data_IF_906559469274
#
_entry.id   IF_906559469274
#
_cell.length_a   1.000
_cell.length_b   1.000
_cell.length_c   1.000
_cell.angle_alpha   90.00
_cell.angle_beta   90.00
_cell.angle_gamma   90.00
#
_symmetry.space_group_name_H-M   'P 1'
#
loop_
_entity.id
_entity.type
_entity.pdbx_description
1 polymer ?
#
# COMPACT_ATOMS: atom_id res chain seq x y z
N UNK A 1 -15.71 55.26 -6.09
CA UNK A 1 -14.54 54.42 -5.08
C UNK A 1 -14.51 53.43 -5.75
N UNK A 2 -13.40 53.23 -6.18
CA UNK A 2 -11.77 53.70 -5.74
C UNK A 2 -11.86 52.86 -4.55
N UNK A 3 -10.93 51.99 -4.37
CA UNK A 3 -9.03 51.58 -4.53
C UNK A 3 -8.81 50.43 -4.90
N UNK A 4 -8.34 49.81 -5.19
CA UNK A 4 -6.46 50.02 -5.81
C UNK A 4 -5.52 49.47 -4.67
N UNK A 5 -4.66 48.81 -5.58
CA UNK A 5 -3.23 48.39 -4.37
C UNK A 5 -3.24 47.20 -3.54
N UNK A 6 -2.73 45.88 -3.90
CA UNK A 6 -1.32 45.79 -4.01
C UNK A 6 -0.36 46.03 -2.20
N UNK A 7 0.49 44.64 -2.44
CA UNK A 7 1.70 44.72 -2.66
C UNK A 7 2.85 43.31 -1.39
N UNK A 8 3.24 42.48 -2.85
CA UNK A 8 4.26 41.87 -2.38
C UNK A 8 4.74 40.74 -1.13
N UNK A 9 5.03 39.62 -1.56
CA UNK A 9 6.24 39.10 -1.44
C UNK A 9 7.23 38.43 -0.18
N UNK A 10 7.21 37.18 -0.68
CA UNK A 10 8.44 36.63 0.54
C UNK A 10 8.66 35.28 -0.40
N UNK A 11 9.40 35.53 -1.50
CA UNK A 11 10.12 34.35 -1.87
C UNK A 11 11.41 34.06 -0.97
N UNK A 12 11.86 33.59 -0.56
CA UNK A 12 13.54 33.18 -0.80
C UNK A 12 13.62 32.29 0.82
N UNK A 13 14.01 31.26 0.56
CA UNK A 13 15.06 30.62 1.30
C UNK A 13 15.21 29.36 -0.06
N UNK A 14 16.39 29.75 -0.86
CA UNK A 14 17.05 28.68 -1.97
C UNK A 14 17.62 28.33 -0.33
N UNK A 15 17.90 26.52 -0.62
CA UNK A 15 19.03 25.69 -0.52
C UNK A 15 19.00 25.29 -1.66
N UNK A 16 20.14 25.15 -2.27
CA UNK A 16 20.95 24.12 -3.03
C UNK A 16 21.60 23.08 -2.95
N UNK A 17 21.24 22.03 -2.89
CA UNK A 17 22.32 20.82 -3.27
C UNK A 17 21.50 20.11 -3.77
N UNK A 18 22.15 19.24 -4.94
CA UNK A 18 22.30 18.09 -5.08
C UNK A 18 20.80 16.91 -5.77
N UNK A 19 20.38 16.33 -7.15
CA UNK A 19 19.70 15.92 -7.03
C UNK A 19 19.71 14.57 -7.38
N UNK A 20 18.06 13.98 -6.93
CA UNK A 20 17.53 13.12 -7.36
C UNK A 20 15.86 12.71 -6.89
N UNK A 21 14.98 13.52 -8.01
CA UNK A 21 13.71 13.53 -8.11
C UNK A 21 13.06 11.78 -7.17
N UNK A 22 13.46 11.56 -5.82
CA UNK A 22 12.56 10.06 -5.79
C UNK A 22 11.21 10.46 -4.96
N UNK A 23 10.47 10.13 -6.07
CA UNK A 23 9.18 10.28 -5.28
C UNK A 23 9.23 10.16 -3.53
N UNK A 24 9.20 10.64 -2.39
CA UNK A 24 9.40 10.23 -1.44
C UNK A 24 8.10 9.90 -0.73
N UNK A 25 7.70 8.74 -0.91
CA UNK A 25 6.38 7.89 -0.38
C UNK A 25 6.63 8.33 0.84
N UNK A 26 5.17 8.25 1.64
CA UNK A 26 4.74 9.02 2.80
C UNK A 26 5.45 7.89 4.01
N UNK A 27 6.52 7.98 4.94
CA UNK A 27 7.47 7.27 5.41
C UNK A 27 5.90 6.83 6.70
N UNK A 28 5.65 5.64 6.99
CA UNK A 28 4.68 5.10 7.97
C UNK A 28 4.89 6.42 9.39
N UNK A 29 4.16 7.05 9.85
CA UNK A 29 4.40 8.32 10.88
C UNK A 29 4.28 7.87 12.31
N UNK A 30 5.22 7.64 13.19
CA UNK A 30 5.13 7.30 14.25
C UNK A 30 4.47 7.74 15.33
N UNK A 31 3.51 7.92 16.23
CA UNK A 31 2.40 8.59 17.45
C UNK A 31 2.76 7.12 18.05
N UNK A 32 3.61 7.69 19.34
CA UNK A 32 3.27 6.39 20.25
C UNK A 32 4.17 5.21 20.46
N UNK A 33 5.06 4.94 19.88
CA UNK A 33 6.44 4.12 19.34
C UNK A 33 5.86 2.87 19.04
N UNK A 34 4.27 2.66 18.30
CA UNK A 34 3.78 1.59 17.64
C UNK A 34 3.98 2.07 16.42
N UNK A 35 4.35 1.58 15.12
CA UNK A 35 3.79 1.59 13.93
C UNK A 35 2.81 1.25 13.14
N UNK A 36 2.16 2.23 12.72
CA UNK A 36 1.04 2.46 12.03
C UNK A 36 1.11 1.86 10.59
N UNK A 37 0.15 0.33 10.65
CA UNK A 37 0.00 -0.38 9.32
C UNK A 37 -1.10 0.33 8.41
N UNK A 38 -1.34 1.00 7.20
CA UNK A 38 -2.36 0.80 6.30
C UNK A 38 -2.71 0.20 5.69
N UNK A 39 -4.42 -0.19 5.37
CA UNK A 39 -4.52 -1.62 4.23
C UNK A 39 -5.50 -1.15 3.70
N UNK A 40 -5.80 -0.86 2.20
CA UNK A 40 -7.13 -0.84 1.60
C UNK A 40 -6.94 -2.25 0.73
N UNK A 41 -8.58 -2.89 1.26
CA UNK A 41 -8.84 -4.14 0.28
C UNK A 41 -10.55 -4.11 -0.24
N UNK A 42 -11.21 -4.80 -1.22
CA UNK A 42 -12.31 -5.14 -1.30
C UNK A 42 -13.20 -6.37 -1.02
N UNK A 43 -14.10 -5.57 -0.89
CA UNK A 43 -15.37 -6.98 -0.47
C UNK A 43 -16.72 -6.88 -1.25
N UNK A 44 -17.38 -8.11 -1.84
CA UNK A 44 -18.41 -8.30 -2.49
C UNK A 44 -20.17 -8.13 -1.35
N UNK A 45 -19.56 -7.53 -0.32
CA UNK A 45 -20.65 -7.54 0.44
C UNK A 45 -20.67 -6.72 1.30
N UNK A 46 -21.34 -6.65 2.50
CA UNK A 46 -21.42 -5.39 2.76
C UNK A 46 -20.44 -4.95 4.34
N UNK A 47 -20.04 -3.71 4.04
CA UNK A 47 -18.69 -3.48 4.89
C UNK A 47 -18.33 -3.54 6.92
N UNK A 48 -17.54 -4.87 6.92
CA UNK A 48 -17.74 -4.82 8.16
C UNK A 48 -17.17 -3.97 9.28
N UNK A 49 -17.35 -3.27 10.24
CA UNK A 49 -16.85 -2.49 11.06
C UNK A 49 -15.32 -2.00 10.64
N UNK A 50 -15.23 -1.00 10.85
CA UNK A 50 -13.70 -1.00 10.64
C UNK A 50 -12.74 -1.49 11.82
N UNK A 51 -13.00 -1.47 12.60
CA UNK A 51 -12.61 -2.10 14.17
C UNK A 51 -13.30 -3.77 14.13
N UNK A 52 -12.67 -4.57 14.96
CA UNK A 52 -13.24 -5.94 14.49
C UNK A 52 -11.74 -6.73 15.63
N UNK A 53 -12.24 -8.12 16.67
CA UNK A 53 -11.40 -9.09 17.14
C UNK A 53 -10.14 -9.10 16.49
N UNK A 54 -10.22 -9.37 15.16
CA UNK A 54 -9.48 -9.56 13.94
C UNK A 54 -8.27 -9.35 14.49
N UNK A 55 -8.89 -7.76 14.05
CA UNK A 55 -8.12 -6.53 13.93
C UNK A 55 -6.90 -6.54 15.33
N UNK A 56 -7.95 -6.19 16.67
CA UNK A 56 -7.64 -6.12 17.69
C UNK A 56 -6.25 -7.27 18.05
N UNK A 57 -6.55 -8.63 17.32
CA UNK A 57 -5.58 -9.31 17.74
C UNK A 57 -4.31 -9.49 17.09
N UNK A 58 -3.95 -8.83 15.85
CA UNK A 58 -3.46 -8.04 15.02
C UNK A 58 -2.32 -6.85 15.97
N UNK A 59 -3.06 -6.11 16.57
CA UNK A 59 -2.68 -4.92 17.02
C UNK A 59 -1.51 -5.47 18.25
N UNK A 60 -2.28 -6.02 18.85
CA UNK A 60 -1.94 -6.63 20.04
C UNK A 60 -0.89 -7.92 20.09
N UNK A 61 -0.89 -8.83 18.87
CA UNK A 61 0.60 -9.49 18.73
C UNK A 61 1.46 -9.06 18.16
N UNK A 62 1.27 -8.13 17.31
CA UNK A 62 2.53 -7.09 16.60
C UNK A 62 3.43 -5.65 17.53
N UNK A 63 2.16 -5.47 18.23
CA UNK A 63 2.40 -3.60 19.20
C UNK A 63 1.73 -3.05 17.84
N UNK A 64 1.20 -2.91 16.81
CA UNK A 64 0.70 -1.89 15.61
C UNK A 64 -0.14 -1.20 15.97
N UNK A 65 -0.43 0.01 15.19
CA UNK A 65 -1.68 0.49 15.01
C UNK A 65 -2.27 0.02 13.62
N UNK A 66 -3.18 -1.04 13.10
CA UNK A 66 -3.48 -1.55 12.22
C UNK A 66 -5.02 -0.57 11.82
N UNK A 67 -4.88 0.28 10.56
CA UNK A 67 -6.02 0.68 10.26
C UNK A 67 -6.49 0.08 8.67
N UNK A 68 -7.53 -0.56 8.67
CA UNK A 68 -7.91 -1.21 7.61
C UNK A 68 -8.88 -0.61 7.07
N UNK A 69 -8.87 -0.24 6.00
CA UNK A 69 -10.32 -0.10 4.94
C UNK A 69 -10.73 -1.16 4.36
N UNK A 70 -12.20 -1.24 3.78
CA UNK A 70 -12.44 -1.59 3.19
C UNK A 70 -13.40 -0.91 1.88
N UNK A 71 -13.71 -1.09 0.78
CA UNK A 71 -14.35 -0.53 -0.19
C UNK A 71 -15.40 -1.76 -0.98
N UNK A 72 -16.44 -1.34 -1.59
CA UNK A 72 -17.15 -2.55 -2.41
C UNK A 72 -16.43 -2.56 -3.64
N UNK A 73 -16.28 -3.54 -4.46
CA UNK A 73 -15.47 -4.20 -5.29
C UNK A 73 -15.75 -3.14 -6.35
N UNK A 74 -16.84 -2.78 -6.68
CA UNK A 74 -17.17 -2.01 -7.87
C UNK A 74 -16.58 -0.63 -7.82
N UNK A 75 -16.41 -0.09 -6.75
CA UNK A 75 -15.65 1.47 -6.70
C UNK A 75 -13.88 0.96 -6.41
N UNK A 76 -13.74 0.12 -6.01
CA UNK A 76 -12.15 -0.57 -5.38
C UNK A 76 -11.54 0.24 -6.39
N UNK A 77 -11.01 0.40 -7.76
CA UNK A 77 -10.47 0.33 -8.91
C UNK A 77 -10.17 2.09 -8.83
N UNK A 78 -11.69 2.68 -8.68
CA UNK A 78 -11.51 4.08 -8.96
C UNK A 78 -10.29 4.95 -7.42
N UNK A 79 -10.79 4.02 -6.54
CA UNK A 79 -10.50 4.25 -5.10
C UNK A 79 -8.73 4.29 -5.13
N UNK A 80 -8.81 3.34 -5.54
CA UNK A 80 -7.07 2.82 -5.63
C UNK A 80 -6.39 3.80 -6.32
N UNK A 81 -6.90 4.07 -7.47
CA UNK A 81 -6.22 5.02 -8.23
C UNK A 81 -5.98 6.29 -8.09
N UNK A 82 -6.99 7.19 -7.53
CA UNK A 82 -7.06 7.90 -6.82
C UNK A 82 -5.89 8.27 -5.65
N UNK A 83 -6.02 7.23 -4.53
CA UNK A 83 -5.39 7.16 -3.35
C UNK A 83 -3.48 7.21 -3.80
N UNK A 84 -3.66 6.55 -5.22
CA UNK A 84 -2.40 6.07 -5.85
C UNK A 84 -1.98 7.38 -6.60
N UNK A 85 -2.81 8.34 -7.32
CA UNK A 85 -2.18 9.28 -7.63
C UNK A 85 -2.32 10.77 -6.50
N UNK A 86 -2.93 10.83 -5.30
CA UNK A 86 -2.82 11.47 -4.48
C UNK A 86 -1.70 11.40 -3.55
N UNK A 87 -0.80 10.34 -3.66
CA UNK A 87 0.22 10.46 -2.87
C UNK A 87 -0.41 9.51 -1.49
N UNK A 88 -1.40 9.26 -1.39
CA UNK A 88 -1.88 8.83 0.04
C UNK A 88 -1.70 6.98 -0.11
N UNK A 89 -1.10 6.26 -0.25
CA UNK A 89 -0.77 5.07 -1.03
C UNK A 89 -0.97 3.94 0.26
N UNK A 90 -1.71 3.62 0.52
CA UNK A 90 -1.82 2.74 1.71
C UNK A 90 -0.64 1.62 1.46
N UNK A 91 -0.15 1.02 2.94
CA UNK A 91 1.29 0.21 3.02
C UNK A 91 0.99 -1.22 2.25
N UNK A 92 -0.30 -1.82 2.19
CA UNK A 92 -0.59 -2.90 2.48
C UNK A 92 -1.87 -2.83 0.81
N UNK A 93 -2.14 -3.15 -0.23
CA UNK A 93 -3.03 -3.72 -1.05
C UNK A 93 -3.58 -4.52 -1.47
N UNK A 94 -5.01 -4.88 -1.56
CA UNK A 94 -5.58 -5.90 -1.81
C UNK A 94 -5.87 -6.04 -3.33
N UNK A 95 -5.55 -7.19 -4.28
CA UNK A 95 -5.67 -7.43 -5.40
C UNK A 95 -6.39 -8.77 -6.07
N UNK A 96 -7.42 -8.17 -6.30
CA UNK A 96 -8.40 -9.00 -7.07
C UNK A 96 -7.99 -9.49 -7.85
N UNK A 97 -7.08 -8.74 -9.10
CA UNK A 97 -6.79 -9.27 -10.04
C UNK A 97 -5.50 -8.54 -10.45
N UNK A 98 -4.38 -9.67 -11.12
CA UNK A 98 -3.44 -8.96 -11.44
C UNK A 98 -3.42 -8.17 -13.10
N UNK A 99 -3.73 -6.78 -12.88
CA UNK A 99 -4.31 -6.10 -14.02
C UNK A 99 -2.89 -5.54 -14.51
N UNK A 100 -3.34 -4.64 -15.58
CA UNK A 100 -2.28 -3.43 -16.28
C UNK A 100 -1.47 -2.56 -15.43
N UNK A 101 -2.27 -2.11 -14.60
CA UNK A 101 -1.29 -1.02 -13.37
C UNK A 101 -0.96 -2.09 -12.46
N UNK A 102 -0.86 -3.07 -11.80
CA UNK A 102 -0.10 -4.07 -11.38
C UNK A 102 1.19 -3.93 -11.95
N UNK A 103 1.31 -4.66 -13.07
CA UNK A 103 2.52 -4.77 -14.00
C UNK A 103 2.88 -3.79 -14.38
N UNK A 104 2.32 -2.11 -14.49
CA UNK A 104 3.18 -1.17 -14.61
C UNK A 104 3.43 -0.52 -13.15
N UNK A 105 2.96 -0.35 -12.05
CA UNK A 105 3.31 -0.29 -10.58
C UNK A 105 4.74 -1.15 -9.88
N UNK A 106 4.41 -2.29 -10.45
CA UNK A 106 5.75 -3.49 -10.27
C UNK A 106 7.04 -3.07 -10.82
N UNK A 107 6.57 -2.71 -12.45
CA UNK A 107 8.03 -2.14 -13.31
C UNK A 107 8.55 -0.92 -12.88
N UNK A 108 7.86 0.09 -12.27
CA UNK A 108 8.34 1.08 -11.53
C UNK A 108 8.64 1.01 -10.53
N UNK A 109 8.73 -0.56 -9.68
CA UNK A 109 9.08 -0.60 -7.99
C UNK A 109 8.83 0.18 -7.42
N UNK A 110 6.88 0.37 -7.42
CA UNK A 110 6.57 0.51 -6.29
C UNK A 110 5.90 -0.46 -5.19
N UNK A 111 6.22 -1.69 -5.90
CA UNK A 111 6.25 -2.40 -4.72
C UNK A 111 7.54 -3.42 -4.19
N UNK A 112 7.28 -3.43 -3.04
CA UNK A 112 8.30 -4.36 -2.47
C UNK A 112 8.96 -5.72 -2.79
N UNK A 113 9.92 -6.06 -3.38
CA UNK A 113 10.49 -7.33 -3.25
C UNK A 113 10.23 -8.07 -2.30
N UNK A 114 9.28 -9.32 -2.48
CA UNK A 114 9.62 -10.22 -1.44
C UNK A 114 10.65 -11.35 -1.31
N UNK A 115 11.07 -11.45 -2.46
CA UNK A 115 11.86 -12.84 -2.63
C UNK A 115 12.77 -12.69 -0.89
N UNK A 116 13.40 -12.10 -0.03
CA UNK A 116 14.70 -12.34 0.76
C UNK A 116 13.55 -12.49 1.66
N UNK A 117 12.21 -12.00 1.66
CA UNK A 117 11.35 -12.11 3.04
C UNK A 117 10.49 -13.50 3.14
N UNK A 118 10.45 -14.24 1.72
CA UNK A 118 9.68 -15.14 1.85
C UNK A 118 10.38 -16.79 2.19
N UNK A 119 12.01 -16.44 2.02
CA UNK A 119 12.93 -17.18 2.53
C UNK A 119 13.21 -17.23 4.01
N UNK A 120 12.80 -16.62 4.59
CA UNK A 120 12.49 -16.35 5.87
C UNK A 120 11.44 -16.61 6.91
N UNK A 121 10.63 -17.23 6.54
CA UNK A 121 9.30 -17.59 6.89
C UNK A 121 8.37 -19.17 6.29
N UNK A 122 9.07 -19.76 7.51
CA UNK A 122 8.50 -21.26 6.64
C UNK A 122 7.01 -21.76 6.37
N UNK A 123 6.09 -20.80 6.71
CA UNK A 123 4.80 -20.53 6.47
C UNK A 123 4.65 -20.46 4.87
N UNK A 124 5.48 -19.15 4.15
CA UNK A 124 5.65 -19.02 2.82
C UNK A 124 6.28 -19.84 2.04
N UNK A 125 7.01 -20.68 2.74
CA UNK A 125 7.69 -21.59 2.01
C UNK A 125 7.37 -23.11 1.43
N UNK A 126 5.88 -22.91 1.96
CA UNK A 126 4.84 -23.93 1.99
C UNK A 126 3.72 -24.39 0.50
N UNK A 127 4.20 -22.55 -0.12
CA UNK A 127 3.14 -22.45 -1.29
C UNK A 127 4.17 -22.95 -2.40
N UNK A 128 3.25 -23.35 -3.03
CA UNK A 128 4.38 -24.15 -4.18
C UNK A 128 4.82 -22.78 -5.05
N UNK A 129 5.77 -23.41 -6.00
CA UNK A 129 7.04 -21.90 -6.74
C UNK A 129 6.26 -21.34 -7.88
N UNK A 130 5.37 -22.53 -8.41
CA UNK A 130 4.31 -22.02 -9.36
C UNK A 130 3.29 -21.29 -9.40
N UNK A 131 2.99 -20.92 -7.98
CA UNK A 131 2.04 -19.94 -7.59
C UNK A 131 2.88 -18.61 -7.31
N UNK A 132 3.88 -18.53 -7.07
CA UNK A 132 4.89 -17.08 -6.94
C UNK A 132 5.27 -16.86 -8.26
N UNK A 133 5.19 -17.56 -9.42
CA UNK A 133 5.85 -17.45 -10.73
C UNK A 133 4.37 -16.27 -11.31
N UNK A 134 3.14 -16.36 -10.60
CA UNK A 134 2.38 -15.36 -11.39
C UNK A 134 2.57 -14.05 -11.11
N UNK A 135 3.48 -13.82 -10.03
CA UNK A 135 3.30 -12.82 -9.06
C UNK A 135 4.65 -12.14 -9.51
N UNK A 136 5.63 -12.64 -9.74
CA UNK A 136 6.83 -12.87 -10.47
C UNK A 136 7.39 -11.89 -11.48
N UNK A 137 7.57 -10.32 -11.41
CA UNK A 137 8.05 -9.26 -12.52
C UNK A 137 9.29 -9.27 -12.81
N UNK A 138 9.72 -9.39 -13.66
CA UNK A 138 11.53 -9.23 -13.92
C UNK A 138 12.19 -9.62 -12.79
N UNK A 139 11.75 -11.31 -12.21
CA UNK A 139 12.67 -11.77 -11.51
C UNK A 139 12.04 -11.73 -9.85
N UNK A 140 11.36 -10.44 -9.67
CA UNK A 140 11.11 -9.88 -8.61
C UNK A 140 9.74 -10.75 -8.28
N UNK A 141 9.47 -11.30 -6.83
CA UNK A 141 8.09 -11.58 -6.21
C UNK A 141 7.61 -10.59 -5.69
N UNK A 142 6.39 -9.63 -6.24
CA UNK A 142 5.98 -8.45 -5.59
C UNK A 142 4.52 -8.31 -5.07
N UNK A 143 4.13 -9.45 -4.29
CA UNK A 143 2.82 -9.73 -4.20
C UNK A 143 2.71 -10.93 -3.38
N UNK A 144 1.62 -10.77 -2.46
CA UNK A 144 1.14 -12.74 -1.78
C UNK A 144 0.22 -12.88 -2.68
N UNK A 145 0.63 -14.07 -3.23
CA UNK A 145 -1.04 -14.86 -4.22
C UNK A 145 -1.71 -15.40 -2.80
N UNK A 146 -3.01 -14.86 -3.12
CA UNK A 146 -4.20 -15.52 -2.49
C UNK A 146 -4.55 -16.77 -2.71
N UNK A 147 -4.03 -17.93 -2.36
CA UNK A 147 -4.39 -19.33 -2.51
C UNK A 147 -5.81 -19.55 -1.82
N UNK A 148 -7.15 -19.92 -2.74
CA UNK A 148 -7.82 -20.55 -2.21
C UNK A 148 -7.64 -22.30 -2.33
N UNK A 149 -7.19 -22.49 -1.06
CA UNK A 149 -7.15 -24.35 -1.02
C UNK A 149 -8.22 -24.25 -1.14
N UNK A 150 -8.30 -25.68 -2.07
CA UNK A 150 -9.79 -26.62 -2.04
C UNK A 150 -9.91 -27.29 -0.91
N UNK A 151 -10.96 -26.95 -0.22
CA UNK A 151 -11.58 -27.27 1.43
C UNK A 151 -11.07 -28.72 1.22
N UNK A 152 -10.24 -29.34 1.88
CA UNK A 152 -10.56 -30.29 2.53
C UNK A 152 -10.76 -30.83 3.47
#
# INVERSE_FOLDING_TARGET
MSRWLRWTAACLTVVLAGGATACSFPQAEREKGRFTITSLDMLYADLPPAEGLGVKMIEEKFGVDYRREYVVYSEYQEKLTARVASGDIPDVIGLERLDANFYKWAKQGAFLPLNDYIDQYPTLKRVPREVWNAVNVDGKIVAIPNIFLPNT
#
